data_IF_884909033832
#
_entry.id   IF_884909033832
#
_cell.length_a   1.000
_cell.length_b   1.000
_cell.length_c   1.000
_cell.angle_alpha   90.00
_cell.angle_beta   90.00
_cell.angle_gamma   90.00
#
_symmetry.space_group_name_H-M   'P 1'
#
loop_
_entity.id
_entity.type
_entity.pdbx_description
1 polymer ?
#
# COMPACT_ATOMS: atom_id res chain seq x y z
N UNK A 1 -12.85 23.02 -8.05
CA UNK A 1 -12.03 21.61 -7.18
C UNK A 1 -10.90 23.19 -6.94
N UNK A 2 -10.25 23.17 -5.95
CA UNK A 2 -9.59 24.36 -5.21
C UNK A 2 -7.71 23.40 -5.70
N UNK A 3 -7.05 24.02 -6.31
CA UNK A 3 -5.76 23.59 -7.06
C UNK A 3 -4.37 24.17 -5.49
N UNK A 4 -5.18 24.79 -4.97
CA UNK A 4 -4.00 25.54 -3.93
C UNK A 4 -4.64 25.54 -2.35
N UNK A 5 -4.16 24.76 -1.46
CA UNK A 5 -4.54 25.37 0.08
C UNK A 5 -4.62 26.56 0.37
N UNK A 6 -4.96 27.05 0.87
CA UNK A 6 -5.15 28.54 1.66
C UNK A 6 -4.06 28.26 3.12
N UNK A 7 -3.64 29.36 3.63
CA UNK A 7 -2.99 29.29 4.78
C UNK A 7 -3.66 28.63 5.86
N UNK A 8 -5.42 28.62 6.03
CA UNK A 8 -5.82 27.86 7.63
C UNK A 8 -5.52 26.50 7.21
N UNK A 9 -6.11 26.14 5.78
CA UNK A 9 -5.93 24.51 5.74
C UNK A 9 -4.38 24.01 5.44
N UNK A 10 -3.48 25.03 4.84
CA UNK A 10 -1.82 24.20 5.78
C UNK A 10 -1.29 24.27 6.63
N UNK A 11 -2.05 25.32 8.03
CA UNK A 11 -2.12 25.25 9.30
C UNK A 11 -2.63 24.05 9.79
N UNK A 12 -3.83 23.32 9.47
CA UNK A 12 -4.36 22.41 9.69
C UNK A 12 -3.79 20.81 9.52
N UNK A 13 -2.99 21.05 8.16
CA UNK A 13 -2.71 19.98 7.95
C UNK A 13 -1.17 19.41 8.72
N UNK A 14 -0.41 20.97 8.50
CA UNK A 14 1.10 21.06 9.76
C UNK A 14 0.57 20.39 11.15
N UNK A 15 -0.11 20.94 12.01
CA UNK A 15 -0.67 20.66 12.96
C UNK A 15 -1.30 18.52 13.00
N UNK A 16 -2.08 18.29 12.41
CA UNK A 16 -2.75 17.12 12.19
C UNK A 16 -1.43 16.41 11.49
N UNK A 17 -0.25 16.43 11.09
CA UNK A 17 0.54 15.37 10.51
C UNK A 17 1.13 14.61 11.99
N UNK A 18 1.71 13.39 11.38
CA UNK A 18 2.07 12.89 12.41
C UNK A 18 1.19 12.15 13.96
N UNK A 19 -0.25 13.07 14.05
CA UNK A 19 -0.87 12.69 15.14
C UNK A 19 -2.18 11.59 14.71
N UNK A 20 -1.80 10.54 14.85
CA UNK A 20 -3.40 9.43 14.04
C UNK A 20 -4.52 9.65 14.54
N UNK A 21 -4.57 10.48 15.63
CA UNK A 21 -5.79 10.78 15.99
C UNK A 21 -6.22 11.62 15.53
N UNK A 22 -5.95 12.71 14.52
CA UNK A 22 -6.34 13.94 13.88
C UNK A 22 -6.20 13.87 12.03
N UNK A 23 -5.63 13.02 11.87
CA UNK A 23 -5.36 12.29 10.17
C UNK A 23 -5.23 10.85 10.03
N UNK A 24 -5.61 10.50 8.64
CA UNK A 24 -5.48 8.94 8.72
C UNK A 24 -4.40 8.98 7.19
N UNK A 25 -3.71 10.47 7.12
CA UNK A 25 -2.51 10.61 5.79
C UNK A 25 -1.37 9.89 6.23
N UNK A 26 -0.91 9.42 5.54
CA UNK A 26 0.54 8.95 5.80
C UNK A 26 1.57 9.78 4.83
N UNK A 27 1.37 10.54 3.69
CA UNK A 27 2.31 11.11 2.80
C UNK A 27 2.93 12.38 3.14
N UNK A 28 4.01 12.32 3.24
CA UNK A 28 4.71 13.28 3.42
C UNK A 28 4.13 14.52 2.83
N UNK A 29 4.29 16.03 3.99
CA UNK A 29 3.64 16.92 3.45
C UNK A 29 4.13 17.73 2.00
N UNK A 30 5.31 17.88 1.40
CA UNK A 30 6.12 17.86 0.75
C UNK A 30 5.24 17.11 -0.81
N UNK A 31 5.14 15.68 -0.50
CA UNK A 31 4.19 14.54 -1.82
C UNK A 31 2.90 15.23 -1.69
N UNK A 32 2.37 15.67 -0.46
CA UNK A 32 0.73 16.27 -0.61
C UNK A 32 0.78 17.34 -1.37
N UNK A 33 1.61 18.62 -1.35
CA UNK A 33 1.49 19.85 -1.59
C UNK A 33 2.24 19.30 -3.00
N UNK A 34 2.70 18.67 -3.92
CA UNK A 34 2.78 18.30 -4.88
C UNK A 34 1.39 17.98 -5.57
N UNK A 35 1.06 16.52 -5.28
CA UNK A 35 -0.09 16.12 -5.45
C UNK A 35 -1.47 16.54 -5.74
N UNK A 36 -1.48 18.17 -4.80
CA UNK A 36 -2.47 18.83 -4.70
C UNK A 36 -2.16 20.23 -6.03
N UNK A 37 -0.96 20.51 -6.70
CA UNK A 37 -0.83 21.18 -7.67
C UNK A 37 -0.97 20.76 -8.65
N UNK A 38 -0.92 19.48 -9.04
CA UNK A 38 -0.33 18.34 -9.95
C UNK A 38 -2.11 18.35 -10.36
N UNK A 39 -2.73 18.63 -9.30
CA UNK A 39 -4.50 17.77 -9.64
C UNK A 39 -4.82 16.25 -9.32
N UNK A 40 -3.82 15.67 -8.97
CA UNK A 40 -4.18 14.48 -8.24
C UNK A 40 -4.55 13.98 -6.96
N UNK A 41 -4.70 15.58 -6.03
CA UNK A 41 -5.90 15.59 -5.12
C UNK A 41 -6.87 16.87 -5.26
N UNK A 42 -8.27 16.51 -4.81
CA UNK A 42 -8.91 17.86 -4.35
C UNK A 42 -8.96 17.83 -3.29
N UNK A 43 -9.13 19.23 -2.76
CA UNK A 43 -9.10 19.67 -1.30
C UNK A 43 -10.74 20.03 -1.26
N UNK A 44 -11.25 19.38 0.10
CA UNK A 44 -12.45 19.79 0.38
C UNK A 44 -12.42 20.33 2.42
N UNK A 45 -12.69 21.56 2.42
CA UNK A 45 -13.21 21.49 4.08
C UNK A 45 -14.72 22.34 4.07
N UNK A 46 -15.14 21.41 5.67
CA UNK A 46 -15.90 22.12 6.14
C UNK A 46 -16.26 22.07 7.38
N UNK A 47 -16.41 23.05 7.96
CA UNK A 47 -16.15 23.25 9.06
C UNK A 47 -14.80 23.41 10.22
N UNK A 48 -14.15 22.31 10.78
CA UNK A 48 -12.90 22.13 11.00
C UNK A 48 -12.45 20.54 10.90
N UNK A 49 -12.79 20.15 9.57
CA UNK A 49 -12.44 19.21 8.96
C UNK A 49 -12.19 19.78 7.82
N UNK A 50 -10.55 19.08 7.13
CA UNK A 50 -10.44 19.21 5.43
C UNK A 50 -10.00 17.60 5.32
N UNK A 51 -11.00 17.67 4.07
CA UNK A 51 -10.99 16.19 3.14
C UNK A 51 -9.70 16.50 1.91
N UNK A 52 -9.10 15.36 1.32
CA UNK A 52 -8.62 15.26 0.35
C UNK A 52 -8.90 13.65 -0.50
N UNK A 53 -9.13 13.72 -1.56
CA UNK A 53 -9.73 13.40 -2.36
C UNK A 53 -8.50 13.29 -3.21
N UNK A 54 -7.49 12.04 -3.41
CA UNK A 54 -6.20 11.28 -4.22
C UNK A 54 -7.02 10.51 -4.99
N UNK A 55 -7.31 10.93 -6.52
CA UNK A 55 -7.82 9.98 -7.74
C UNK A 55 -6.50 9.12 -8.11
N UNK A 56 -7.19 7.83 -7.84
CA UNK A 56 -6.87 6.78 -8.51
C UNK A 56 -7.59 6.03 -9.38
N UNK A 57 -7.15 4.91 -10.35
CA UNK A 57 -7.72 4.10 -11.28
C UNK A 57 -9.03 3.57 -10.68
N UNK A 58 -9.83 3.87 -11.61
CA UNK A 58 -11.79 4.02 -10.48
C UNK A 58 -11.88 4.11 -8.75
N UNK A 59 -11.10 4.33 -8.05
CA UNK A 59 -11.54 4.88 -7.06
C UNK A 59 -10.72 6.32 -6.41
N UNK A 60 -11.11 6.40 -5.01
CA UNK A 60 -10.17 7.64 -4.63
C UNK A 60 -9.75 7.24 -3.04
N UNK A 61 -8.37 7.25 -2.63
CA UNK A 61 -8.02 7.68 -1.87
C UNK A 61 -8.73 8.57 -0.85
N UNK A 62 -9.05 8.31 0.63
CA UNK A 62 -9.81 9.32 1.43
C UNK A 62 -8.61 9.23 2.56
N UNK A 63 -8.69 11.22 2.37
CA UNK A 63 -7.84 11.50 4.03
C UNK A 63 -8.75 12.29 4.50
N UNK A 64 -8.47 12.71 5.95
CA UNK A 64 -9.06 13.46 6.28
C UNK A 64 -7.37 14.01 7.53
N UNK A 65 -8.08 15.30 7.97
CA UNK A 65 -7.62 16.37 8.82
C UNK A 65 -8.25 16.75 9.74
N UNK A 66 -8.18 17.26 10.58
CA UNK A 66 -9.12 17.64 11.97
C UNK A 66 -8.38 18.80 13.06
N UNK A 67 -8.79 19.38 13.35
CA UNK A 67 -8.12 20.58 14.44
C UNK A 67 -8.37 20.36 15.87
N UNK A 68 -9.25 19.27 16.13
CA UNK A 68 -9.55 18.44 17.22
C UNK A 68 -9.14 17.09 16.80
N UNK A 69 -8.91 15.91 18.17
CA UNK A 69 -10.12 14.54 18.22
C UNK A 69 -11.18 14.34 18.65
N UNK A 70 -11.66 15.50 18.56
CA UNK A 70 -13.83 15.17 19.11
C UNK A 70 -14.05 15.53 17.34
N UNK A 71 -15.10 14.59 17.74
CA UNK A 71 -16.09 14.07 16.75
C UNK A 71 -16.85 15.55 16.14
N UNK A 72 -16.88 15.79 15.26
CA UNK A 72 -17.41 17.00 14.62
C UNK A 72 -19.00 17.14 14.99
N UNK A 73 -19.03 18.37 14.78
CA UNK A 73 -21.09 18.49 14.47
C UNK A 73 -21.67 18.05 13.03
N UNK A 74 -22.93 17.96 13.73
CA UNK A 74 -23.79 17.39 12.43
C UNK A 74 -23.86 18.10 11.22
N UNK A 75 -23.63 18.96 11.17
CA UNK A 75 -23.72 19.85 10.19
C UNK A 75 -22.11 19.93 9.34
N UNK A 76 -21.30 19.77 9.80
CA UNK A 76 -19.70 19.77 9.10
C UNK A 76 -19.99 18.03 8.75
N UNK A 77 -20.71 17.48 9.69
CA UNK A 77 -21.08 16.16 8.84
C UNK A 77 -21.89 15.82 7.75
N UNK A 78 -22.66 16.67 7.54
CA UNK A 78 -23.84 16.71 6.79
C UNK A 78 -23.17 17.31 5.26
N UNK A 79 -22.56 18.40 5.31
CA UNK A 79 -21.60 19.10 4.69
C UNK A 79 -20.50 17.99 3.79
N UNK A 80 -20.12 17.62 4.31
CA UNK A 80 -19.23 16.53 4.10
C UNK A 80 -19.16 15.13 3.30
N UNK A 81 -20.65 14.32 3.79
CA UNK A 81 -21.04 13.50 3.00
C UNK A 81 -22.24 13.75 1.72
N UNK A 82 -22.90 15.61 1.97
CA UNK A 82 -23.01 15.76 0.64
C UNK A 82 -21.89 16.01 -0.76
N UNK A 83 -20.72 16.23 -0.12
CA UNK A 83 -19.64 15.93 -1.39
C UNK A 83 -19.05 14.57 -1.25
N UNK A 84 -19.20 13.18 -0.55
CA UNK A 84 -18.95 12.41 -0.53
C UNK A 84 -19.29 11.50 -0.94
N UNK A 85 -20.60 11.69 -0.97
CA UNK A 85 -21.90 11.23 -2.26
C UNK A 85 -21.44 11.50 -3.47
N UNK A 86 -20.73 12.01 -3.83
CA UNK A 86 -20.39 12.90 -6.07
C UNK A 86 -19.23 11.82 -6.15
N UNK A 87 -18.51 10.44 -5.04
CA UNK A 87 -17.95 9.67 -5.73
C UNK A 87 -17.94 8.45 -5.19
N UNK A 88 -17.91 7.50 -6.34
CA UNK A 88 -18.31 6.13 -6.35
C UNK A 88 -17.72 4.98 -5.09
N UNK A 89 -16.40 5.10 -5.22
CA UNK A 89 -15.84 4.30 -4.14
C UNK A 89 -14.68 5.12 -3.27
N UNK A 90 -14.62 5.11 -2.21
CA UNK A 90 -13.71 6.21 -1.40
C UNK A 90 -13.16 4.73 -0.44
N UNK A 91 -11.71 5.14 -0.62
CA UNK A 91 -10.60 3.76 0.49
C UNK A 91 -9.89 5.08 1.07
N UNK A 92 -10.11 4.31 2.93
CA UNK A 92 -9.49 5.15 3.77
C UNK A 92 -8.51 4.07 4.31
N UNK A 93 -7.28 4.88 4.64
CA UNK A 93 -5.92 3.36 5.41
C UNK A 93 -5.63 3.84 6.62
N UNK A 94 -5.10 3.08 7.25
CA UNK A 94 -4.87 3.68 9.07
C UNK A 94 -3.36 2.47 9.21
N UNK A 95 -2.51 2.76 9.61
CA UNK A 95 -1.34 2.11 9.59
C UNK A 95 -0.77 2.72 11.67
N UNK A 96 -1.83 0.99 12.15
CA UNK A 96 -1.27 1.26 13.73
C UNK A 96 -0.21 0.19 14.37
N UNK A 97 -0.35 0.25 15.51
CA UNK A 97 0.27 -1.03 16.28
C UNK A 97 -1.21 -1.08 17.20
N UNK A 98 -2.03 -0.40 17.54
CA UNK A 98 -2.92 -0.65 18.79
C UNK A 98 -4.61 -0.66 18.90
N UNK A 99 -4.92 -0.09 17.22
CA UNK A 99 -6.40 -0.14 16.95
C UNK A 99 -6.33 -1.53 16.76
N UNK A 100 -7.96 -1.92 17.14
CA UNK A 100 -8.71 -2.73 16.13
C UNK A 100 -10.19 -2.80 15.84
N UNK A 101 -10.64 -1.11 15.98
CA UNK A 101 -11.81 -0.75 15.65
C UNK A 101 -11.36 0.64 14.90
N UNK A 102 -12.97 0.87 13.93
CA UNK A 102 -12.88 1.48 12.48
C UNK A 102 -13.08 3.25 13.60
N UNK A 103 -11.87 3.99 13.24
CA UNK A 103 -12.03 5.31 13.75
C UNK A 103 -13.32 5.85 13.53
N UNK A 104 -14.36 6.60 14.79
CA UNK A 104 -15.00 6.94 14.81
C UNK A 104 -15.61 8.14 13.97
N UNK A 105 -14.65 9.01 13.61
CA UNK A 105 -14.72 9.30 12.02
C UNK A 105 -15.59 8.40 10.55
N UNK A 106 -14.26 8.06 10.78
CA UNK A 106 -14.60 6.79 9.55
C UNK A 106 -15.90 6.18 9.37
N UNK A 107 -16.62 5.93 10.70
CA UNK A 107 -17.65 4.74 11.21
C UNK A 107 -19.21 5.89 10.76
N UNK A 108 -19.03 6.72 11.23
CA UNK A 108 -20.02 8.16 11.06
C UNK A 108 -19.86 8.55 9.36
N UNK A 109 -18.66 8.56 8.65
CA UNK A 109 -19.10 8.63 7.58
C UNK A 109 -19.24 7.73 6.41
N UNK A 110 -19.81 6.65 7.06
CA UNK A 110 -20.20 5.53 6.51
C UNK A 110 -19.06 4.22 6.11
N UNK A 111 -17.95 4.84 6.28
CA UNK A 111 -17.00 3.72 5.97
C UNK A 111 -16.89 2.10 6.65
N UNK A 112 -16.90 1.07 5.89
CA UNK A 112 -17.29 -0.12 6.64
C UNK A 112 -15.96 -0.75 6.17
N UNK A 113 -15.19 -1.65 7.08
CA UNK A 113 -13.85 -2.29 7.41
C UNK A 113 -13.90 -3.03 5.49
N UNK A 114 -12.65 -3.29 5.20
CA UNK A 114 -12.44 -4.04 3.85
C UNK A 114 -11.57 -4.85 3.94
N UNK A 115 -10.17 -4.72 3.77
CA UNK A 115 -9.16 -5.48 4.73
C UNK A 115 -8.09 -5.11 5.34
N UNK A 116 -7.40 -5.93 5.77
CA UNK A 116 -6.27 -6.15 6.91
C UNK A 116 -5.23 -6.77 6.78
N UNK A 117 -4.20 -5.88 6.59
CA UNK A 117 -2.79 -6.62 6.55
C UNK A 117 -2.27 -6.39 7.41
N UNK A 118 -0.89 -7.13 7.75
CA UNK A 118 0.16 -7.22 9.02
C UNK A 118 1.49 -7.20 8.60
N UNK A 119 2.43 -6.36 9.00
CA UNK A 119 3.73 -6.28 8.35
C UNK A 119 4.34 -7.36 9.18
N UNK A 120 5.22 -7.62 8.14
CA UNK A 120 6.58 -8.49 8.69
C UNK A 120 7.33 -8.33 8.49
N UNK A 121 8.46 -8.31 9.03
CA UNK A 121 10.18 -7.91 9.23
C UNK A 121 10.77 -9.02 9.43
N UNK A 122 12.23 -9.04 8.50
CA UNK A 122 13.22 -9.92 8.58
C UNK A 122 14.60 -8.90 9.01
N UNK A 123 15.10 -9.70 10.14
CA UNK A 123 16.90 -8.64 10.27
C UNK A 123 17.66 -9.84 9.31
N UNK A 124 18.41 -9.26 8.95
CA UNK A 124 19.78 -9.72 7.96
C UNK A 124 20.25 -10.88 8.86
N UNK A 125 20.36 -11.90 8.64
CA UNK A 125 21.42 -12.77 9.54
C UNK A 125 20.55 -13.42 10.10
N UNK A 126 19.42 -13.41 9.95
CA UNK A 126 18.37 -14.46 11.02
C UNK A 126 17.36 -15.23 9.76
N UNK A 127 17.46 -15.10 8.89
CA UNK A 127 16.98 -15.44 7.52
C UNK A 127 17.23 -17.43 7.60
N UNK A 128 16.13 -18.16 6.99
CA UNK A 128 16.39 -19.69 7.00
C UNK A 128 16.10 -19.79 5.39
N UNK A 129 17.44 -19.75 5.34
CA UNK A 129 17.34 -19.79 3.05
C UNK A 129 17.83 -21.10 3.50
N UNK A 130 16.91 -21.69 2.09
CA UNK A 130 17.83 -23.54 1.65
C UNK A 130 17.93 -23.77 0.51
N UNK A 131 17.60 -23.20 -0.66
CA UNK A 131 18.15 -23.03 -2.07
C UNK A 131 18.63 -21.62 -2.66
N UNK A 132 18.97 -22.22 -3.67
CA UNK A 132 19.76 -21.41 -5.26
C UNK A 132 18.45 -22.02 -5.92
N UNK A 133 17.81 -20.97 -6.72
CA UNK A 133 17.44 -20.62 -7.89
C UNK A 133 17.82 -19.92 -9.05
N UNK A 134 18.62 -21.21 -9.83
CA UNK A 134 18.90 -20.60 -10.54
C UNK A 134 18.09 -20.26 -11.88
N UNK A 135 16.78 -20.21 -11.67
CA UNK A 135 15.52 -19.65 -12.20
C UNK A 135 15.46 -18.16 -12.33
N UNK A 136 15.65 -17.67 -10.70
CA UNK A 136 14.79 -16.25 -11.08
C UNK A 136 16.12 -15.71 -11.54
N UNK A 137 16.04 -14.25 -12.13
CA UNK A 137 16.35 -13.42 -12.92
C UNK A 137 16.09 -11.90 -12.74
N UNK A 138 16.41 -10.93 -13.46
CA UNK A 138 15.62 -9.55 -13.51
C UNK A 138 15.12 -9.85 -14.60
N UNK A 139 14.20 -8.90 -14.48
CA UNK A 139 12.85 -8.64 -15.38
C UNK A 139 13.68 -7.49 -16.48
N UNK A 140 13.06 -8.05 -17.39
CA UNK A 140 13.20 -6.89 -18.88
C UNK A 140 12.25 -6.13 -19.05
N UNK A 141 12.44 -4.94 -19.93
CA UNK A 141 11.28 -3.96 -20.40
C UNK A 141 10.55 -4.89 -21.31
N UNK A 142 10.93 -5.93 -22.07
CA UNK A 142 9.94 -6.37 -22.74
C UNK A 142 8.86 -7.88 -21.91
N UNK A 143 9.24 -7.80 -20.25
CA UNK A 143 8.51 -8.52 -19.69
C UNK A 143 7.32 -7.05 -18.87
N UNK A 144 7.36 -6.39 -19.74
CA UNK A 144 6.41 -5.52 -18.81
C UNK A 144 4.61 -5.73 -18.98
N UNK A 145 4.30 -5.41 -20.10
CA UNK A 145 3.00 -6.22 -20.42
C UNK A 145 2.82 -7.89 -19.55
N UNK A 146 3.37 -8.86 -20.01
CA UNK A 146 3.22 -9.86 -19.33
C UNK A 146 2.92 -9.72 -17.78
N UNK A 147 3.93 -8.82 -16.99
CA UNK A 147 4.16 -8.52 -15.41
C UNK A 147 2.75 -7.82 -15.09
N UNK A 148 3.00 -6.86 -16.04
CA UNK A 148 1.89 -5.76 -15.26
C UNK A 148 0.06 -6.33 -15.38
N UNK A 149 -0.32 -7.83 -16.52
CA UNK A 149 -1.28 -8.12 -16.78
C UNK A 149 -1.28 -9.86 -15.35
N UNK A 150 -0.45 -9.91 -15.09
CA UNK A 150 -0.16 -11.31 -14.04
C UNK A 150 -0.71 -10.26 -12.65
N UNK A 151 -0.15 -9.26 -12.02
CA UNK A 151 -0.33 -8.42 -11.36
C UNK A 151 -2.02 -8.10 -11.10
N UNK A 152 -2.19 -7.55 -12.27
CA UNK A 152 -3.98 -7.06 -12.18
C UNK A 152 -4.91 -8.01 -12.36
N UNK A 153 -4.31 -9.18 -13.23
CA UNK A 153 -5.28 -10.19 -12.93
C UNK A 153 -5.39 -11.47 -11.61
N UNK A 154 -4.58 -10.79 -10.39
CA UNK A 154 -4.06 -11.76 -9.22
C UNK A 154 -4.83 -10.69 -8.32
N UNK A 155 -4.53 -10.00 -8.27
CA UNK A 155 -4.67 -8.86 -7.07
C UNK A 155 -5.76 -7.74 -7.38
N UNK A 156 -6.36 -7.58 -5.99
CA UNK A 156 -7.43 -6.37 -5.75
C UNK A 156 -7.01 -4.68 -5.63
N UNK A 157 -7.24 -4.06 -6.48
CA UNK A 157 -6.52 -2.75 -7.26
C UNK A 157 -6.99 -1.45 -6.43
N UNK A 158 -8.22 -2.01 -4.90
CA UNK A 158 -8.64 -1.28 -4.24
C UNK A 158 -7.30 -1.39 -3.03
N UNK A 159 -7.04 -2.25 -2.78
CA UNK A 159 -6.03 -2.73 -1.64
C UNK A 159 -4.96 -3.08 -1.90
N UNK A 160 -4.63 -3.58 -2.59
CA UNK A 160 -3.08 -4.62 -3.24
C UNK A 160 -2.27 -3.66 -3.10
N UNK A 161 -2.32 -2.31 -3.34
CA UNK A 161 -1.40 -0.82 -3.53
C UNK A 161 -0.59 -1.27 -5.07
N UNK A 162 -1.49 -1.53 -6.33
CA UNK A 162 -0.77 -1.97 -7.04
C UNK A 162 0.06 -0.57 -8.04
N UNK A 163 1.17 -1.10 -8.87
CA UNK A 163 2.06 -0.44 -9.50
C UNK A 163 1.05 -0.33 -10.54
N UNK A 164 1.30 1.22 -11.15
CA UNK A 164 1.10 1.68 -12.74
C UNK A 164 1.90 0.81 -13.55
N UNK A 165 1.72 1.45 -14.80
CA UNK A 165 2.67 0.60 -15.69
C UNK A 165 3.86 1.34 -15.67
N UNK A 166 3.82 3.20 -15.52
CA UNK A 166 5.03 3.75 -15.66
C UNK A 166 5.91 3.62 -14.08
N UNK A 167 4.77 3.24 -12.93
CA UNK A 167 6.13 2.70 -11.74
C UNK A 167 6.33 1.49 -12.10
N UNK A 168 5.80 0.68 -12.57
CA UNK A 168 6.20 -0.81 -13.27
C UNK A 168 7.62 -0.71 -13.76
N UNK A 169 7.82 0.18 -15.16
CA UNK A 169 9.02 0.44 -16.45
C UNK A 169 9.88 0.68 -15.08
N UNK A 170 9.93 1.69 -13.91
CA UNK A 170 10.84 2.56 -13.60
C UNK A 170 11.43 0.97 -12.53
N UNK A 171 10.49 0.34 -11.89
CA UNK A 171 11.41 -1.14 -11.03
C UNK A 171 12.15 -1.91 -12.13
N UNK A 172 11.72 -2.26 -13.22
CA UNK A 172 12.35 -2.92 -14.61
C UNK A 172 13.45 -2.36 -14.75
N UNK A 173 13.70 -0.90 -14.99
CA UNK A 173 14.89 -0.30 -15.31
C UNK A 173 15.58 -0.18 -13.70
N UNK A 174 15.02 -0.20 -13.03
CA UNK A 174 15.92 0.08 -11.86
C UNK A 174 16.61 -0.78 -11.32
N UNK A 175 16.18 -2.34 -12.19
CA UNK A 175 16.65 -3.37 -11.66
C UNK A 175 15.92 -4.07 -9.93
N UNK A 176 14.72 -3.54 -9.70
CA UNK A 176 13.78 -3.62 -8.83
C UNK A 176 12.90 -4.18 -8.93
N UNK A 177 13.14 -5.62 -10.15
CA UNK A 177 11.53 -6.62 -10.30
C UNK A 177 12.73 -7.96 -10.65
N UNK A 178 12.34 -8.78 -10.00
CA UNK A 178 12.93 -10.66 -9.92
C UNK A 178 11.56 -10.91 -10.86
N UNK A 179 11.61 -11.90 -12.00
CA UNK A 179 10.79 -12.94 -12.69
C UNK A 179 11.70 -13.93 -11.90
N UNK A 180 10.92 -15.45 -12.61
CA UNK A 180 10.95 -16.68 -12.53
C UNK A 180 10.20 -17.14 -13.42
N UNK A 181 10.76 -18.11 -14.88
CA UNK A 181 10.13 -18.44 -16.06
C UNK A 181 9.99 -20.15 -15.80
N UNK A 182 9.46 -20.86 -16.26
CA UNK A 182 9.22 -22.04 -16.47
C UNK A 182 8.84 -22.41 -17.69
N UNK A 183 9.98 -23.12 -18.68
CA UNK A 183 9.71 -22.99 -20.03
C UNK A 183 9.97 -21.54 -20.49
N UNK A 184 9.34 -21.04 -21.31
CA UNK A 184 8.58 -19.22 -22.11
C UNK A 184 8.00 -18.90 -21.31
N UNK A 185 6.96 -19.68 -20.09
CA UNK A 185 5.69 -19.33 -19.46
C UNK A 185 6.13 -18.36 -18.02
N UNK A 186 6.03 -17.45 -17.91
CA UNK A 186 6.20 -16.81 -16.49
C UNK A 186 5.32 -17.44 -15.46
N UNK A 187 6.41 -17.70 -14.13
CA UNK A 187 5.69 -18.61 -13.13
C UNK A 187 5.65 -17.71 -12.05
N UNK A 188 6.16 -16.17 -12.13
CA UNK A 188 5.95 -15.42 -10.89
C UNK A 188 7.16 -14.03 -11.21
N UNK A 189 6.75 -13.26 -10.21
CA UNK A 189 7.26 -11.91 -10.34
C UNK A 189 7.89 -11.56 -8.34
N UNK A 190 8.75 -10.64 -8.59
CA UNK A 190 8.83 -9.81 -7.20
C UNK A 190 9.47 -8.79 -7.40
N UNK A 191 8.66 -7.73 -6.96
CA UNK A 191 9.01 -6.30 -7.06
C UNK A 191 9.22 -5.76 -5.82
N UNK A 192 10.68 -5.25 -5.85
CA UNK A 192 10.89 -4.98 -4.34
C UNK A 192 11.48 -2.93 -4.29
N UNK A 193 11.29 -2.50 -2.90
CA UNK A 193 12.26 -1.26 -3.08
C UNK A 193 13.18 -1.19 -1.79
N UNK A 194 14.47 -0.17 -2.10
CA UNK A 194 15.75 -0.35 -0.94
C UNK A 194 15.08 0.84 -0.69
N UNK A 195 15.72 1.47 1.05
CA UNK A 195 15.46 2.99 1.01
C UNK A 195 16.71 2.88 2.67
N UNK A 196 17.83 3.21 2.15
CA UNK A 196 19.13 3.05 2.91
C UNK A 196 19.82 1.80 3.29
N UNK A 197 19.12 0.98 4.34
CA UNK A 197 19.76 -0.02 4.83
C UNK A 197 18.47 -0.74 4.72
N UNK A 198 17.04 -0.58 4.46
CA UNK A 198 16.01 -1.44 4.63
C UNK A 198 15.50 -1.54 3.27
N UNK A 199 15.19 -2.73 3.33
CA UNK A 199 14.35 -3.23 1.65
C UNK A 199 12.89 -3.76 1.80
N UNK A 200 12.18 -3.04 1.17
CA UNK A 200 10.72 -3.97 1.15
C UNK A 200 10.23 -4.73 0.17
N UNK A 201 10.16 -5.49 0.13
CA UNK A 201 9.14 -6.66 -0.40
C UNK A 201 7.85 -6.06 -0.87
N UNK A 202 7.59 -5.41 -2.30
CA UNK A 202 6.57 -4.79 -2.29
C UNK A 202 4.85 -5.46 -2.60
N UNK A 203 5.22 -6.84 -3.85
CA UNK A 203 4.76 -7.48 -4.49
C UNK A 203 5.77 -8.37 -4.68
N UNK A 204 4.82 -10.06 -4.55
CA UNK A 204 5.48 -11.27 -4.93
C UNK A 204 3.87 -11.74 -5.43
N UNK A 205 3.96 -12.38 -6.50
CA UNK A 205 2.83 -12.97 -7.35
C UNK A 205 3.17 -14.45 -8.17
N UNK A 206 2.57 -15.78 -8.12
CA UNK A 206 3.00 -16.65 -8.98
C UNK A 206 1.53 -17.10 -9.56
N UNK A 207 2.19 -17.10 -10.87
CA UNK A 207 0.87 -17.64 -11.68
C UNK A 207 -0.20 -18.94 -11.53
N UNK A 208 -1.18 -18.69 -11.25
CA UNK A 208 -2.01 -20.14 -10.45
C UNK A 208 -1.47 -20.78 -11.20
N UNK A 209 -1.25 -21.24 -12.57
CA UNK A 209 -0.70 -22.71 -13.08
C UNK A 209 0.87 -23.29 -12.01
N UNK A 210 1.28 -22.91 -11.70
CA UNK A 210 2.31 -22.67 -10.66
C UNK A 210 2.76 -22.85 -8.89
N UNK A 211 1.25 -22.46 -8.83
CA UNK A 211 0.94 -22.41 -7.36
C UNK A 211 1.40 -23.79 -6.86
N UNK A 212 2.19 -23.86 -5.67
CA UNK A 212 2.56 -25.15 -4.65
C UNK A 212 4.02 -25.69 -5.54
N UNK A 213 4.27 -25.13 -6.02
CA UNK A 213 5.85 -25.96 -6.82
C UNK A 213 7.15 -24.72 -5.97
N UNK A 214 6.86 -24.07 -4.90
CA UNK A 214 8.07 -23.06 -4.28
C UNK A 214 8.41 -22.11 -4.97
N UNK A 215 7.78 -22.24 -5.96
CA UNK A 215 8.34 -20.48 -7.23
C UNK A 215 8.24 -19.28 -5.84
N UNK A 216 7.18 -19.07 -4.77
CA UNK A 216 7.40 -17.77 -4.04
C UNK A 216 8.31 -17.82 -3.19
N UNK A 217 9.07 -19.34 -2.62
CA UNK A 217 10.12 -19.01 -1.70
C UNK A 217 11.44 -19.14 -2.97
N UNK A 218 11.27 -19.56 -3.47
CA UNK A 218 12.60 -19.19 -4.57
C UNK A 218 12.89 -18.10 -4.38
N UNK A 219 11.41 -17.13 -5.35
CA UNK A 219 11.51 -15.64 -5.50
C UNK A 219 12.26 -14.96 -4.39
N UNK A 220 11.79 -15.03 -3.10
CA UNK A 220 12.07 -14.23 -1.55
C UNK A 220 13.42 -14.10 -1.70
N UNK A 221 13.73 -15.79 -1.43
CA UNK A 221 15.21 -16.12 -1.46
C UNK A 221 16.30 -16.11 -1.78
N UNK A 222 15.91 -16.14 -3.75
CA UNK A 222 16.76 -15.09 -4.11
C UNK A 222 17.12 -13.43 -4.37
N UNK A 223 15.87 -12.69 -3.54
CA UNK A 223 15.78 -11.29 -3.19
C UNK A 223 16.44 -11.45 -2.14
N UNK A 224 16.24 -12.13 -1.28
CA UNK A 224 16.91 -11.73 0.22
C UNK A 224 18.93 -11.79 -0.14
N UNK A 225 19.07 -13.31 -0.76
CA UNK A 225 20.52 -13.14 -1.05
C UNK A 225 20.83 -11.98 -1.97
N UNK A 226 20.49 -11.39 -3.28
CA UNK A 226 21.17 -10.41 -3.85
C UNK A 226 20.93 -9.16 -3.04
N UNK A 227 19.76 -9.06 -1.88
CA UNK A 227 19.84 -7.76 -1.70
C UNK A 227 20.59 -7.49 0.36
N UNK A 228 20.94 -9.04 0.65
CA UNK A 228 21.30 -9.07 1.91
C UNK A 228 22.70 -8.01 2.17
N UNK A 229 23.49 -7.74 1.17
CA UNK A 229 24.95 -6.86 1.82
C UNK A 229 24.44 -5.83 1.26
N UNK A 230 24.43 -4.87 2.67
CA UNK A 230 24.19 -3.47 2.80
C UNK A 230 22.33 -3.72 3.36
N UNK A 231 21.96 -4.18 3.45
CA UNK A 231 20.71 -4.41 3.84
C UNK A 231 19.80 -4.94 5.47
N UNK A 232 19.79 -4.13 6.20
CA UNK A 232 19.75 -4.89 7.96
C UNK A 232 18.59 -5.60 7.81
N UNK A 233 17.36 -4.90 7.38
CA UNK A 233 15.95 -4.84 7.53
C UNK A 233 15.62 -5.19 6.38
N UNK A 234 14.48 -6.60 5.89
CA UNK A 234 13.68 -6.35 4.64
C UNK A 234 12.15 -6.69 5.51
N UNK A 235 11.58 -5.98 5.08
CA UNK A 235 9.74 -6.40 5.48
C UNK A 235 8.71 -6.04 4.09
N UNK A 236 7.49 -6.41 4.95
CA UNK A 236 6.20 -6.22 3.97
C UNK A 236 5.35 -6.68 4.71
N UNK A 237 4.44 -5.99 3.68
CA UNK A 237 3.13 -6.79 3.90
C UNK A 237 1.90 -7.39 3.72
N UNK A 238 1.18 -8.46 4.26
CA UNK A 238 0.60 -9.52 3.97
C UNK A 238 -0.52 -9.47 4.49
N UNK A 239 -1.47 -9.55 3.70
CA UNK A 239 -3.16 -10.10 4.41
C UNK A 239 -3.87 -10.87 5.02
N UNK A 240 -3.67 -10.18 5.87
CA UNK A 240 -3.94 -11.47 7.66
C UNK A 240 -4.78 -12.04 7.71
N UNK A 241 -5.51 -12.56 6.32
CA UNK A 241 -6.07 -13.69 6.17
C UNK A 241 -5.26 -14.87 4.96
N UNK A 242 -4.31 -14.32 4.19
CA UNK A 242 -3.55 -15.04 3.68
C UNK A 242 -2.55 -15.83 4.41
N UNK A 243 -2.96 -16.91 5.22
CA UNK A 243 -2.56 -18.32 5.66
C UNK A 243 -1.61 -19.19 5.33
N UNK A 244 -1.61 -19.04 3.33
CA UNK A 244 -0.05 -19.20 3.01
C UNK A 244 0.76 -18.83 2.69
N UNK A 245 0.63 -17.30 2.44
CA UNK A 245 1.61 -16.54 2.41
C UNK A 245 2.71 -15.97 3.58
N UNK A 246 1.42 -16.22 5.06
CA UNK A 246 1.98 -15.73 6.00
C UNK A 246 3.13 -17.13 6.70
N UNK A 247 2.56 -18.27 6.42
CA UNK A 247 3.43 -19.69 6.67
C UNK A 247 5.02 -19.44 6.03
N UNK A 248 4.57 -18.92 4.70
CA UNK A 248 5.75 -18.77 4.00
C UNK A 248 6.89 -17.63 4.20
N UNK A 249 6.38 -16.63 4.77
CA UNK A 249 7.09 -16.10 5.25
C UNK A 249 7.96 -16.53 6.52
N UNK A 250 6.89 -16.57 7.20
CA UNK A 250 7.39 -17.15 8.84
C UNK A 250 8.43 -18.27 8.61
N UNK A 251 8.24 -19.14 7.85
CA UNK A 251 9.35 -20.32 7.54
C UNK A 251 10.65 -19.91 7.19
N UNK A 252 10.52 -18.92 6.14
CA UNK A 252 11.90 -18.30 5.83
C UNK A 252 12.83 -17.19 7.05
N UNK A 253 11.80 -16.53 8.04
CA UNK A 253 12.53 -16.34 8.86
C UNK A 253 11.67 -14.98 9.48
N UNK A 254 10.47 -14.47 8.87
CA UNK A 254 9.85 -13.07 8.90
C UNK A 254 8.91 -12.90 9.99
N UNK A 255 9.42 -12.29 10.87
CA UNK A 255 8.03 -12.16 12.28
C UNK A 255 7.10 -10.90 12.04
N UNK A 256 6.43 -10.85 13.24
CA UNK A 256 5.30 -9.56 12.72
C UNK A 256 6.21 -8.29 14.00
N UNK A 257 5.75 -7.12 13.65
CA UNK A 257 6.43 -6.42 14.28
C UNK A 257 4.92 -5.62 15.17
N UNK A 258 4.28 -5.96 14.79
CA UNK A 258 2.93 -5.38 15.57
C UNK A 258 2.12 -3.87 14.72
N UNK A 259 2.52 -3.63 13.87
CA UNK A 259 2.53 -3.03 12.60
C UNK A 259 0.96 -3.67 11.51
N UNK A 260 0.09 -2.95 11.73
CA UNK A 260 -1.21 -3.43 11.22
C UNK A 260 -1.69 -2.31 10.15
N UNK A 261 -2.24 -2.74 9.24
CA UNK A 261 -2.78 -1.72 7.90
C UNK A 261 -4.40 -2.38 7.87
N UNK A 262 -5.16 -1.09 8.56
CA UNK A 262 -6.79 -1.66 8.18
C UNK A 262 -7.04 -0.55 6.92
N UNK A 263 -7.40 -1.33 6.01
CA UNK A 263 -8.39 -0.40 4.69
C UNK A 263 -9.77 -0.75 4.90
N UNK A 264 -10.76 0.95 5.02
CA UNK A 264 -11.76 1.15 5.33
C UNK A 264 -12.18 1.32 3.66
N UNK A 265 -13.93 0.89 3.52
CA UNK A 265 -14.00 1.27 1.99
C UNK A 265 -15.72 1.93 2.54
N UNK A 266 -16.02 2.90 1.39
CA UNK A 266 -17.14 3.64 1.01
C UNK A 266 -17.65 2.98 -0.13
N UNK A 267 -18.75 2.89 -0.64
CA UNK A 267 -19.06 2.88 -1.82
C UNK A 267 -19.16 1.00 -2.40
N UNK A 268 -20.03 0.81 -3.22
CA UNK A 268 -19.52 -0.28 -4.21
C UNK A 268 -18.63 0.13 -5.55
N UNK A 269 -17.60 -1.32 -5.61
CA UNK A 269 -16.99 -1.34 -6.42
C UNK A 269 -17.52 -2.67 -7.63
N UNK A 270 -18.30 -2.13 -8.97
CA UNK A 270 -18.94 -2.62 -9.85
C UNK A 270 -17.55 -3.64 -10.69
#
# INVERSE_FOLDING_TARGET
MKSVLTVKENDIIARAMGNPQLTNCYLSYADLAKKIETNEISCFRHGSILVLLHMMEGFYKFYYFMETPDVPDPATFAGIQEVLGKYPVLVAEIVTKTQDSIPPILKKMGFCPYKKYIRKQLITGSENISGNSDRVELADVRDLNDIYQLLYSTFDVISDHLVTKEELQFFITSSQTLKLCVGDKMAGVLIFETFGRKSYLRTICVSEEFIGRNMGRSLIETYIKWKRDGTKLFYLWVESTNEKAIHLYNSIGYRDDGLTEYIYRKGQWH
#
